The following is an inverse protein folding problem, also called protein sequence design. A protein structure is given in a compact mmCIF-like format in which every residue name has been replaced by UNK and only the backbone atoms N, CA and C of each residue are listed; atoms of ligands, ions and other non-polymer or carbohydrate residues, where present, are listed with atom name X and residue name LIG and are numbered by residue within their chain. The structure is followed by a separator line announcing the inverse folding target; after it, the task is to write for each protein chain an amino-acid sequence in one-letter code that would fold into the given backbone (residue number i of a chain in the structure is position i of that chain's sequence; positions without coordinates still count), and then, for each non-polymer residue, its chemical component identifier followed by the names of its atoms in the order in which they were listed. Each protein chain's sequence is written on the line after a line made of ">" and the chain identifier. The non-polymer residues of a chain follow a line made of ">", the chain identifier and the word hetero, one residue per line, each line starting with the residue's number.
data_IF_180431261300
#
_entry.id   IF_180431261300
#
_cell.length_a   1.000
_cell.length_b   1.000
_cell.length_c   1.000
_cell.angle_alpha   90.00
_cell.angle_beta   90.00
_cell.angle_gamma   90.00
#
_symmetry.space_group_name_H-M   'P 1'
#
loop_
_entity.id
_entity.type
_entity.pdbx_description
1 polymer ?
#
# COMPACT_ATOMS: atom_id res chain seq x y z
N UNK A 1 9.41 13.32 -12.58
CA UNK A 1 8.74 13.97 -12.10
C UNK A 1 9.12 13.99 -10.70
N UNK A 2 9.29 12.72 -10.30
CA UNK A 2 10.07 12.60 -9.29
C UNK A 2 11.32 13.44 -8.89
N UNK A 3 11.68 14.03 -9.30
CA UNK A 3 12.37 15.13 -9.04
C UNK A 3 11.81 16.69 -8.60
N UNK A 4 10.43 16.89 -8.89
CA UNK A 4 9.82 18.15 -8.52
C UNK A 4 9.42 17.96 -6.89
N UNK A 5 8.94 16.39 -6.52
CA UNK A 5 8.27 16.40 -5.17
C UNK A 5 9.72 15.87 -4.30
N UNK A 6 10.69 15.97 -5.19
CA UNK A 6 11.91 15.76 -3.53
C UNK A 6 12.09 16.92 -3.33
N UNK A 7 12.66 18.26 -4.15
CA UNK A 7 12.74 19.41 -4.35
C UNK A 7 11.84 19.88 -3.48
N UNK A 8 10.25 19.59 -3.58
CA UNK A 8 9.28 20.18 -2.35
C UNK A 8 9.30 19.53 -1.12
N UNK A 9 9.63 18.49 -0.76
CA UNK A 9 10.00 18.38 0.35
C UNK A 9 10.97 18.79 1.01
N UNK A 10 12.13 18.82 0.50
CA UNK A 10 13.22 19.87 1.02
C UNK A 10 12.96 20.85 1.13
N UNK A 11 12.16 21.48 0.46
CA UNK A 11 11.66 23.20 0.39
C UNK A 11 10.53 22.95 2.16
N UNK A 12 10.09 22.38 1.85
CA UNK A 12 9.21 22.16 3.11
C UNK A 12 9.98 21.65 4.36
N UNK A 13 10.74 20.80 4.50
CA UNK A 13 11.61 20.53 5.81
C UNK A 13 12.44 21.23 6.41
N UNK A 14 12.57 22.51 5.32
CA UNK A 14 13.57 23.86 5.59
C UNK A 14 12.45 24.94 5.91
N UNK A 15 11.51 24.78 5.83
CA UNK A 15 10.15 25.45 6.81
C UNK A 15 9.24 24.88 8.23
N UNK A 16 10.36 23.87 8.33
CA UNK A 16 10.02 23.07 9.93
C UNK A 16 8.75 22.47 9.67
N UNK A 17 8.82 21.73 7.96
CA UNK A 17 7.36 20.73 7.96
C UNK A 17 8.45 19.48 7.64
N UNK A 18 7.96 18.50 8.75
CA UNK A 18 8.69 17.44 7.99
C UNK A 18 7.48 16.08 7.52
N UNK A 19 7.84 16.33 6.26
CA UNK A 19 7.07 15.76 5.77
C UNK A 19 7.14 13.99 5.24
N UNK A 20 6.99 13.01 5.66
CA UNK A 20 7.27 11.31 5.89
C UNK A 20 6.98 11.15 4.28
N UNK A 21 7.28 11.29 3.35
CA UNK A 21 7.00 10.52 2.07
C UNK A 21 6.23 9.56 2.39
N UNK A 22 5.16 9.44 2.14
CA UNK A 22 3.86 7.68 2.29
C UNK A 22 4.58 6.72 1.57
N UNK A 23 5.06 5.71 2.16
CA UNK A 23 5.65 4.38 1.62
C UNK A 23 4.14 4.08 1.78
N UNK A 24 3.71 3.45 0.63
CA UNK A 24 2.47 2.01 0.90
C UNK A 24 3.57 0.93 0.84
N UNK A 25 3.45 0.87 2.92
CA UNK A 25 3.88 -0.49 2.85
C UNK A 25 3.04 -1.13 3.25
N UNK A 26 2.10 -1.73 2.25
CA UNK A 26 0.91 -2.59 2.75
C UNK A 26 1.80 -3.95 2.73
N UNK A 27 1.14 -5.00 2.95
CA UNK A 27 1.49 -6.30 3.17
C UNK A 27 0.30 -7.05 2.68
N UNK A 28 0.58 -7.78 1.37
CA UNK A 28 -0.51 -8.95 0.62
C UNK A 28 -0.48 -9.92 1.82
N UNK A 29 -1.95 -9.88 1.64
CA UNK A 29 -2.40 -10.91 2.94
C UNK A 29 -1.90 -11.97 2.80
N UNK A 30 -1.75 -12.97 1.33
CA UNK A 30 -1.69 -13.74 0.90
C UNK A 30 -0.65 -14.76 0.92
N UNK A 31 0.55 -13.63 0.42
CA UNK A 31 1.89 -13.75 0.56
C UNK A 31 2.79 -13.54 1.31
N UNK A 32 2.44 -12.30 2.12
CA UNK A 32 3.49 -11.91 2.80
C UNK A 32 4.23 -10.36 2.32
N UNK A 33 4.07 -10.46 0.94
CA UNK A 33 5.26 -9.50 0.19
C UNK A 33 4.67 -7.83 0.30
N UNK A 34 5.63 -7.14 0.11
CA UNK A 34 5.90 -5.85 0.09
C UNK A 34 5.17 -5.51 -1.10
N UNK A 35 3.75 -4.56 -0.86
CA UNK A 35 2.83 -4.26 -2.24
C UNK A 35 3.98 -3.12 -2.67
N UNK A 36 4.16 -3.09 -3.82
CA UNK A 36 4.75 -1.84 -4.68
C UNK A 36 3.68 -0.49 -5.01
N UNK A 37 2.61 -1.34 -4.98
CA UNK A 37 1.41 -0.31 -6.08
C UNK A 37 0.10 -0.56 -5.39
N UNK A 38 -0.77 0.37 -5.05
CA UNK A 38 -2.17 0.37 -4.58
C UNK A 38 -2.85 0.55 -5.87
N UNK A 39 -2.44 -0.30 -7.01
CA UNK A 39 -3.72 -0.66 -7.99
C UNK A 39 -4.14 -1.60 -7.78
N UNK A 40 -3.77 -2.80 -7.11
CA UNK A 40 -4.26 -3.88 -6.92
C UNK A 40 -4.82 -4.42 -5.48
N UNK A 41 -5.78 -3.90 -5.17
CA UNK A 41 -6.79 -4.12 -4.16
C UNK A 41 -8.17 -4.40 -4.33
N UNK A 42 -8.55 -4.91 -2.96
CA UNK A 42 -10.02 -5.14 -2.56
C UNK A 42 -10.49 -4.76 -1.46
N UNK A 43 -11.81 -4.54 -1.35
CA UNK A 43 -12.30 -3.84 -0.17
C UNK A 43 -13.31 -4.92 0.43
N UNK A 44 -12.65 -5.42 1.81
CA UNK A 44 -13.17 -6.61 2.77
C UNK A 44 -13.82 -6.29 4.06
N UNK A 45 -15.26 -6.15 4.68
CA UNK A 45 -15.58 -5.65 5.45
C UNK A 45 -15.42 -4.54 6.09
N UNK A 46 -14.72 -3.34 5.27
CA UNK A 46 -14.77 -1.81 5.35
C UNK A 46 -13.20 -1.62 5.49
N UNK A 47 -12.53 -2.34 5.24
CA UNK A 47 -10.90 -2.82 4.94
C UNK A 47 -10.39 -2.91 3.80
N UNK A 48 -9.37 -1.80 3.18
CA UNK A 48 -8.77 -1.97 2.08
C UNK A 48 -7.63 -2.92 2.05
N UNK A 49 -7.61 -4.51 1.25
CA UNK A 49 -6.78 -5.17 1.04
C UNK A 49 -5.77 -5.12 0.02
N UNK A 50 -4.54 -4.72 -0.29
CA UNK A 50 -3.70 -4.71 -1.16
C UNK A 50 -3.01 -6.13 -1.29
N UNK A 51 -2.33 -5.93 -2.37
CA UNK A 51 -1.83 -7.18 -3.12
C UNK A 51 -0.82 -6.74 -4.27
N UNK A 52 0.18 -7.98 -4.12
CA UNK A 52 1.15 -7.74 -5.09
C UNK A 52 1.30 -8.34 -6.34
N UNK A 53 -0.07 -8.94 -6.42
CA UNK A 53 -0.26 -10.00 -8.02
C UNK A 53 -1.72 -9.56 -8.14
N UNK A 54 -2.42 -9.92 -9.47
CA UNK A 54 -3.51 -10.28 -9.45
C UNK A 54 -4.07 -11.69 -8.74
N UNK A 55 -2.85 -12.88 -8.67
CA UNK A 55 -3.29 -14.12 -8.68
C UNK A 55 -3.73 -14.18 -6.93
N UNK A 56 -2.74 -13.43 -6.15
CA UNK A 56 -2.72 -13.18 -4.69
C UNK A 56 -4.10 -12.18 -4.39
N UNK A 57 -4.94 -11.35 -5.40
CA UNK A 57 -6.03 -10.73 -5.13
C UNK A 57 -7.49 -11.59 -5.66
N UNK A 58 -7.21 -12.57 -6.37
CA UNK A 58 -8.05 -13.69 -7.00
C UNK A 58 -7.91 -14.89 -5.84
N UNK A 59 -7.22 -14.91 -5.22
CA UNK A 59 -7.21 -15.87 -3.96
C UNK A 59 -7.92 -15.47 -2.88
N UNK A 60 -7.67 -14.53 -2.57
CA UNK A 60 -8.12 -12.92 -1.39
C UNK A 60 -9.52 -13.13 -1.98
N UNK A 61 -10.06 -12.64 -2.86
CA UNK A 61 -11.43 -12.58 -3.22
C UNK A 61 -12.16 -13.72 -3.19
N UNK A 62 -11.81 -14.83 -3.07
CA UNK A 62 -12.48 -16.94 -3.39
C UNK A 62 -12.60 -16.75 -1.94
N UNK A 63 -11.91 -16.49 -0.93
CA UNK A 63 -12.11 -16.83 0.72
C UNK A 63 -11.49 -15.98 1.33
N UNK A 64 -11.63 -14.96 1.44
CA UNK A 64 -10.88 -13.64 2.16
C UNK A 64 -10.92 -14.19 3.86
N UNK A 65 -12.01 -14.96 4.11
CA UNK A 65 -11.75 -15.60 6.01
C UNK A 65 -10.42 -15.98 6.20
N UNK A 66 -9.99 -16.67 4.89
CA UNK A 66 -8.95 -17.93 5.01
C UNK A 66 -7.41 -16.83 5.23
N UNK A 67 -7.40 -15.17 4.80
CA UNK A 67 -6.29 -14.88 4.95
C UNK A 67 -6.29 -13.37 5.85
N UNK A 68 -7.29 -13.11 6.18
CA UNK A 68 -7.69 -11.90 7.90
C UNK A 68 -7.51 -12.43 8.84
N UNK A 69 -7.38 -13.74 9.53
CA UNK A 69 -7.72 -14.54 10.33
C UNK A 69 -6.66 -13.72 11.85
N UNK A 70 -7.43 -12.87 12.30
CA UNK A 70 -7.13 -11.88 13.32
C UNK A 70 -6.52 -12.86 14.93
#
# INVERSE_FOLDING_TARGET
>A
MENRIKSLIKKLSRLGYHVKPKNNDHVDPVCGMKVSSDLLKADYQGESYYFCSDHCKQQFEKDPEAYIVK
#
